data_IF_329913693646
#
_entry.id   IF_329913693646
#
_cell.length_a   1.000
_cell.length_b   1.000
_cell.length_c   1.000
_cell.angle_alpha   90.00
_cell.angle_beta   90.00
_cell.angle_gamma   90.00
#
_symmetry.space_group_name_H-M   'P 1'
#
loop_
_entity.id
_entity.type
_entity.pdbx_description
1 polymer ?
#
# COMPACT_ATOMS: atom_id res chain seq x y z
N UNK A 1 -8.43 18.04 -7.29
CA UNK A 1 -8.28 18.90 -5.68
C UNK A 1 -6.79 19.12 -6.47
N UNK A 2 -6.64 20.68 -6.94
CA UNK A 2 -5.52 21.32 -6.82
C UNK A 2 -5.01 21.59 -5.71
N UNK A 3 -3.86 21.18 -4.98
CA UNK A 3 -2.83 21.37 -4.37
C UNK A 3 -2.67 22.75 -3.91
N UNK A 4 -2.96 23.65 -2.98
CA UNK A 4 -2.75 25.01 -3.32
C UNK A 4 -1.62 25.53 -3.08
N UNK A 5 -0.40 24.49 -2.58
CA UNK A 5 1.06 24.87 -2.48
C UNK A 5 1.80 24.63 -3.69
N UNK A 6 1.37 24.13 -5.07
CA UNK A 6 1.53 24.26 -6.43
C UNK A 6 2.72 23.62 -6.45
N UNK A 7 3.16 22.42 -5.30
CA UNK A 7 4.43 21.69 -5.32
C UNK A 7 4.60 20.36 -5.91
N UNK A 8 3.62 20.01 -6.54
CA UNK A 8 3.65 19.15 -7.83
C UNK A 8 2.74 19.14 -8.31
N UNK A 9 2.45 18.89 -9.72
CA UNK A 9 1.32 18.17 -10.79
C UNK A 9 1.07 17.15 -10.46
N UNK A 10 -0.36 16.93 -9.68
CA UNK A 10 -1.40 15.93 -9.53
C UNK A 10 -1.76 15.16 -10.89
N UNK A 11 -1.45 14.30 -10.97
CA UNK A 11 -2.19 13.57 -12.87
C UNK A 11 -2.86 12.35 -12.74
N UNK A 12 -2.88 11.85 -11.24
CA UNK A 12 -3.82 10.75 -11.49
C UNK A 12 -3.52 10.22 -9.94
N UNK A 13 -4.68 9.74 -8.99
CA UNK A 13 -4.80 9.19 -8.23
C UNK A 13 -5.38 7.58 -7.77
N UNK A 14 -4.48 7.20 -6.45
CA UNK A 14 -4.95 5.85 -6.59
C UNK A 14 -6.45 5.61 -5.19
N UNK A 15 -7.35 5.04 -5.26
CA UNK A 15 -8.11 5.68 -3.86
C UNK A 15 -7.69 4.24 -3.32
N UNK A 16 -7.34 3.87 -1.96
CA UNK A 16 -7.53 2.68 -1.17
C UNK A 16 -8.48 2.71 -0.38
N UNK A 17 -9.14 1.81 0.06
CA UNK A 17 -10.02 1.43 0.42
C UNK A 17 -9.99 2.15 2.10
N UNK A 18 -11.11 2.81 2.86
CA UNK A 18 -11.10 3.84 3.93
C UNK A 18 -11.76 3.09 5.24
N UNK A 19 -12.93 2.34 4.91
CA UNK A 19 -13.44 1.90 5.94
C UNK A 19 -14.06 0.13 5.75
N UNK A 20 -13.24 -0.31 5.70
CA UNK A 20 -13.39 -1.74 5.99
C UNK A 20 -14.86 -2.57 6.74
N UNK A 21 -15.30 -1.80 7.50
CA UNK A 21 -16.74 -2.49 8.40
C UNK A 21 -17.94 -1.88 7.77
N UNK A 22 -18.11 -1.61 6.65
CA UNK A 22 -19.82 -0.86 5.78
C UNK A 22 -20.12 -2.81 5.88
N UNK A 23 -21.63 -2.53 6.33
CA UNK A 23 -22.13 -3.40 6.16
C UNK A 23 -22.23 -4.29 4.24
N UNK A 24 -21.84 -3.58 3.58
CA UNK A 24 -21.89 -4.35 2.19
C UNK A 24 -19.87 -4.11 1.38
N UNK A 25 -19.15 -4.75 1.68
CA UNK A 25 -18.18 -4.74 1.10
C UNK A 25 -17.48 -3.43 -0.24
N UNK A 26 -18.96 -4.03 -0.81
CA UNK A 26 -18.99 -2.75 -2.34
C UNK A 26 -19.20 -1.74 -2.51
N UNK A 27 -19.74 -1.42 -1.26
CA UNK A 27 -20.78 -0.16 -1.27
C UNK A 27 -19.33 1.22 -1.46
N UNK A 28 -18.16 1.27 -1.01
CA UNK A 28 -17.36 2.87 -1.73
C UNK A 28 -17.16 3.14 -2.76
N UNK A 29 -16.91 1.34 -3.36
CA UNK A 29 -15.90 1.41 -5.04
C UNK A 29 -17.53 1.82 -5.71
N UNK A 30 -18.74 1.51 -5.57
CA UNK A 30 -19.47 2.02 -6.07
C UNK A 30 -20.24 3.34 -5.83
N UNK A 31 -20.24 3.89 -4.63
CA UNK A 31 -19.55 4.98 -4.00
C UNK A 31 -19.17 6.00 -5.03
N UNK A 32 -17.83 5.88 -5.38
CA UNK A 32 -16.74 6.46 -6.23
C UNK A 32 -16.98 6.39 -7.60
N UNK A 33 -17.81 5.95 -8.16
CA UNK A 33 -18.30 5.46 -9.70
C UNK A 33 -19.01 6.23 -9.34
N UNK A 34 -20.22 6.45 -8.28
CA UNK A 34 -21.16 7.37 -9.34
C UNK A 34 -21.08 9.57 -8.70
N UNK A 35 -19.72 9.30 -8.32
CA UNK A 35 -19.13 10.56 -8.14
C UNK A 35 -18.72 11.61 -9.65
N UNK A 36 -19.22 10.64 -10.67
CA UNK A 36 -18.47 10.47 -11.65
C UNK A 36 -17.54 11.83 -11.80
N UNK A 37 -16.42 11.31 -11.77
CA UNK A 37 -15.18 12.50 -11.37
C UNK A 37 -14.15 11.26 -12.28
N UNK A 38 -13.12 12.06 -12.84
CA UNK A 38 -12.07 11.20 -13.18
C UNK A 38 -11.01 10.74 -12.17
N UNK A 39 -11.40 11.24 -11.24
CA UNK A 39 -10.29 10.88 -9.67
C UNK A 39 -11.39 10.16 -8.72
N UNK A 40 -11.09 9.01 -8.27
CA UNK A 40 -9.22 8.18 -8.21
C UNK A 40 -9.38 7.61 -10.11
N UNK A 41 -8.19 7.32 -10.87
CA UNK A 41 -7.98 6.39 -11.32
C UNK A 41 -8.06 5.66 -11.78
N UNK A 42 -7.90 4.53 -10.61
CA UNK A 42 -7.97 3.77 -9.97
C UNK A 42 -8.18 3.30 -8.22
N UNK A 43 -9.27 2.01 -7.89
CA UNK A 43 -9.68 1.84 -6.41
C UNK A 43 -9.41 0.82 -6.32
N UNK A 44 -9.22 0.58 -5.21
CA UNK A 44 -8.37 -0.65 -4.59
C UNK A 44 -9.47 -0.57 -3.13
N UNK A 45 -10.48 -1.68 -3.42
CA UNK A 45 -11.22 -2.15 -2.64
C UNK A 45 -10.99 -2.99 -1.15
N UNK A 46 -12.36 -3.06 -0.31
CA UNK A 46 -12.33 -3.99 0.77
C UNK A 46 -13.08 -5.42 0.19
N UNK A 47 -12.18 -6.29 0.56
CA UNK A 47 -12.84 -7.66 0.98
C UNK A 47 -12.33 -8.53 1.59
N UNK A 48 -12.96 -9.34 2.25
CA UNK A 48 -12.64 -10.53 3.19
C UNK A 48 -12.39 -11.47 2.50
N UNK A 49 -10.74 -11.77 2.54
CA UNK A 49 -10.53 -12.76 1.80
C UNK A 49 -10.86 -14.55 2.64
N UNK A 50 -10.95 -14.31 3.87
CA UNK A 50 -11.66 -15.74 4.04
C UNK A 50 -13.00 -15.86 4.10
N UNK A 51 -13.92 -15.13 3.20
CA UNK A 51 -15.36 -14.92 3.48
C UNK A 51 -15.66 -16.01 2.28
N UNK A 52 -16.37 -16.66 2.36
CA UNK A 52 -17.55 -17.49 1.92
C UNK A 52 -17.87 -17.11 0.77
N UNK A 53 -18.44 -16.00 0.25
CA UNK A 53 -18.99 -15.31 -0.58
C UNK A 53 -17.98 -14.47 -1.47
N UNK A 54 -16.69 -14.48 -1.37
CA UNK A 54 -15.51 -13.45 -1.47
C UNK A 54 -15.82 -13.70 -3.49
N UNK A 55 -16.14 -14.20 -3.80
CA UNK A 55 -16.15 -14.87 -5.48
C UNK A 55 -17.30 -14.06 -5.90
N UNK A 56 -18.48 -13.73 -4.97
CA UNK A 56 -19.43 -12.97 -5.72
C UNK A 56 -19.09 -11.62 -5.29
N UNK A 57 -18.35 -10.97 -3.79
CA UNK A 57 -17.79 -9.72 -3.83
C UNK A 57 -16.82 -9.37 -4.70
N UNK A 58 -16.13 -9.97 -5.31
CA UNK A 58 -14.54 -9.40 -6.26
C UNK A 58 -16.06 -9.36 -8.02
N UNK A 59 -16.53 -10.48 -7.93
CA UNK A 59 -17.77 -10.08 -9.68
C UNK A 59 -18.26 -8.64 -9.28
N UNK A 60 -18.71 -8.22 -8.28
CA UNK A 60 -19.41 -7.07 -8.10
C UNK A 60 -18.06 -5.95 -8.46
N UNK A 61 -17.43 -6.38 -7.26
CA UNK A 61 -16.20 -4.65 -7.62
C UNK A 61 -16.04 -4.56 -8.37
N UNK A 62 -15.55 -5.74 -9.68
CA UNK A 62 -15.14 -5.76 -11.02
C UNK A 62 -16.31 -5.36 -12.28
N UNK A 63 -17.79 -4.87 -11.85
CA UNK A 63 -17.99 -4.12 -12.69
C UNK A 63 -17.78 -2.43 -12.47
N UNK A 64 -16.70 -2.07 -11.67
CA UNK A 64 -15.96 -0.95 -11.96
C UNK A 64 -14.96 -1.39 -12.63
N UNK A 65 -14.54 -0.41 -13.63
CA UNK A 65 -13.74 -0.65 -14.55
C UNK A 65 -12.04 0.16 -13.85
N UNK A 66 -12.24 1.07 -12.66
CA UNK A 66 -11.72 1.18 -11.86
C UNK A 66 -11.08 0.76 -10.94
N UNK A 67 -11.56 -0.70 -10.60
CA UNK A 67 -11.01 -1.56 -10.01
C UNK A 67 -10.10 -2.21 -10.40
N UNK A 68 -9.07 -2.19 -9.48
CA UNK A 68 -7.26 -2.82 -9.43
C UNK A 68 -6.80 -3.99 -8.39
N UNK A 69 -7.44 -3.30 -7.76
CA UNK A 69 -6.60 -4.66 -5.60
C UNK A 69 -7.85 -4.43 -4.96
N UNK A 70 -7.07 -5.38 -4.10
CA UNK A 70 -8.16 -5.72 -2.80
C UNK A 70 -7.49 -5.15 -2.01
N UNK A 71 -7.69 -4.32 -0.66
CA UNK A 71 -6.75 -4.19 0.61
C UNK A 71 -7.67 -4.92 1.82
N UNK A 72 -7.11 -5.82 2.46
CA UNK A 72 -7.85 -6.54 3.74
C UNK A 72 -6.61 -6.00 4.69
N UNK A 73 -6.67 -5.10 6.04
CA UNK A 73 -5.38 -4.97 6.41
C UNK A 73 -5.82 -6.63 7.56
N UNK A 74 -4.01 -7.08 7.78
CA UNK A 74 -4.58 -8.00 8.46
C UNK A 74 -2.73 -7.91 9.54
N UNK A 75 -2.61 -6.95 10.04
CA UNK A 75 -1.26 -6.63 11.27
C UNK A 75 -2.40 -6.61 12.28
N UNK A 76 -1.34 -7.98 13.01
CA UNK A 76 -1.59 -7.99 14.78
C UNK A 76 -0.44 -8.35 15.02
N UNK A 77 -0.83 -8.16 16.45
CA UNK A 77 0.46 -7.83 17.69
C UNK A 77 0.55 -8.99 18.48
N UNK A 78 0.68 -9.99 18.94
CA UNK A 78 0.62 -10.72 20.33
C UNK A 78 0.65 -9.71 21.36
N UNK A 79 1.04 -8.77 21.87
CA UNK A 79 1.29 -8.34 22.94
C UNK A 79 0.54 -6.83 22.84
N UNK A 80 0.19 -6.06 21.77
CA UNK A 80 -0.24 -5.27 21.50
C UNK A 80 -1.86 -5.25 20.88
N UNK A 81 -2.93 -5.59 21.59
CA UNK A 81 -4.76 -5.67 21.24
C UNK A 81 -4.92 -4.63 20.47
N UNK A 82 -4.58 -3.40 21.46
CA UNK A 82 -4.89 -1.42 20.58
C UNK A 82 -4.26 -1.51 19.75
N UNK A 83 -3.49 -2.33 19.14
CA UNK A 83 -3.04 -1.79 17.13
C UNK A 83 -3.44 -2.83 16.47
N UNK A 84 -3.83 -3.89 16.74
CA UNK A 84 -4.08 -4.89 16.28
C UNK A 84 -5.19 -4.97 15.54
N UNK A 85 -5.61 -5.34 14.27
CA UNK A 85 -6.97 -4.94 13.32
C UNK A 85 -7.48 -5.71 12.93
N UNK A 86 -6.68 -7.73 13.83
CA UNK A 86 -7.46 -9.01 13.83
C UNK A 86 -7.46 -9.95 14.68
N UNK A 87 -8.16 -10.56 15.55
CA UNK A 87 -7.75 -11.29 16.23
C UNK A 87 -7.33 -12.62 16.29
N UNK A 88 -6.95 -13.05 14.86
CA UNK A 88 -6.19 -13.96 14.44
C UNK A 88 -4.91 -13.49 13.72
N UNK A 89 -4.22 -14.62 13.33
CA UNK A 89 -3.33 -14.16 12.25
C UNK A 89 -3.77 -14.81 10.99
N UNK A 90 -4.54 -13.95 9.96
CA UNK A 90 -4.68 -14.49 8.83
C UNK A 90 -4.45 -15.11 8.02
N UNK A 91 -2.80 -14.71 7.64
CA UNK A 91 -1.43 -15.47 7.12
C UNK A 91 -1.75 -16.83 7.23
N UNK A 92 -2.01 -17.36 8.55
CA UNK A 92 -2.22 -18.93 9.17
C UNK A 92 -3.68 -19.89 8.50
N UNK A 93 -4.71 -19.07 8.43
CA UNK A 93 -5.71 -19.59 7.84
C UNK A 93 -6.35 -19.78 6.46
N UNK A 94 -6.53 -21.17 6.38
CA UNK A 94 -6.65 -22.18 4.97
C UNK A 94 -7.37 -21.24 4.29
N UNK A 95 -8.62 -20.97 4.95
CA UNK A 95 -10.10 -20.32 4.00
C UNK A 95 -9.37 -18.22 3.28
N UNK A 96 -8.74 -17.54 4.26
CA UNK A 96 -7.84 -16.99 3.92
C UNK A 96 -6.65 -16.81 2.77
N UNK A 97 -5.63 -18.06 2.58
CA UNK A 97 -5.20 -18.37 1.89
C UNK A 97 -5.51 -18.96 0.55
N UNK A 98 -6.90 -19.85 0.33
CA UNK A 98 -8.16 -19.98 -0.52
C UNK A 98 -8.17 -18.63 -1.49
N UNK A 99 -8.67 -17.60 -0.92
CA UNK A 99 -8.83 -16.43 -1.05
C UNK A 99 -7.89 -15.64 -1.30
N UNK A 100 -6.66 -15.61 -1.13
CA UNK A 100 -5.61 -14.94 -1.46
C UNK A 100 -5.78 -15.62 -3.12
N UNK A 101 -5.87 -16.71 -3.62
CA UNK A 101 -5.44 -17.17 -4.73
C UNK A 101 -6.24 -17.00 -5.75
N UNK A 102 -7.75 -16.26 -5.65
CA UNK A 102 -8.56 -15.86 -6.04
C UNK A 102 -7.96 -14.82 -6.52
N UNK A 103 -7.64 -13.89 -6.29
CA UNK A 103 -6.98 -12.51 -6.98
C UNK A 103 -6.57 -11.98 -8.24
N UNK A 104 -5.20 -13.45 -8.53
CA UNK A 104 -5.13 -13.88 -9.72
C UNK A 104 -5.77 -14.03 -10.45
N UNK A 105 -6.97 -14.73 -10.56
CA UNK A 105 -8.08 -15.21 -11.24
C UNK A 105 -8.55 -13.95 -12.17
N UNK A 106 -9.13 -12.66 -11.01
CA UNK A 106 -9.84 -11.55 -11.34
C UNK A 106 -8.47 -10.62 -11.48
N UNK A 107 -7.58 -11.43 -11.85
CA UNK A 107 -6.19 -9.86 -12.25
C UNK A 107 -6.33 -8.60 -10.96
N UNK A 108 -5.95 -9.23 -9.77
CA UNK A 108 -6.29 -7.71 -9.50
C UNK A 108 -4.92 -8.06 -8.33
N UNK A 109 -4.72 -7.05 -7.90
CA UNK A 109 -3.59 -6.52 -7.03
C UNK A 109 -3.84 -6.74 -5.06
N UNK A 110 -2.74 -7.21 -4.21
CA UNK A 110 -3.26 -7.38 -3.32
C UNK A 110 -2.40 -6.14 -2.34
N UNK A 111 -3.16 -5.06 -1.90
CA UNK A 111 -2.46 -3.92 -0.80
C UNK A 111 -1.99 -4.42 0.56
N UNK A 112 -1.14 -5.01 1.14
CA UNK A 112 -0.72 -5.81 2.30
C UNK A 112 -0.24 -4.92 3.56
N UNK A 113 -1.54 -4.53 4.60
CA UNK A 113 -0.84 -3.86 5.37
C UNK A 113 -0.71 -5.06 6.65
N UNK A 114 0.65 -5.41 7.00
CA UNK A 114 0.73 -5.89 8.05
C UNK A 114 2.09 -5.26 9.26
N UNK A 115 2.28 -5.97 10.43
CA UNK A 115 3.36 -5.76 11.15
C UNK A 115 4.74 -6.68 10.95
N UNK A 116 5.89 -5.41 10.92
CA UNK A 116 7.00 -6.30 11.25
C UNK A 116 7.46 -7.86 11.65
N UNK A 117 6.49 -8.20 12.78
CA UNK A 117 6.27 -9.61 13.18
C UNK A 117 6.00 -10.98 12.03
N UNK A 118 5.54 -10.20 11.19
CA UNK A 118 4.13 -11.25 10.04
C UNK A 118 4.98 -10.76 8.71
N UNK A 119 5.91 -10.12 8.98
CA UNK A 119 6.68 -10.41 7.10
C UNK A 119 7.24 -11.65 7.11
N UNK A 120 7.57 -12.32 8.29
CA UNK A 120 8.87 -13.37 7.68
C UNK A 120 7.51 -14.50 7.37
N UNK A 121 6.59 -14.10 8.14
CA UNK A 121 5.18 -15.68 7.75
C UNK A 121 4.86 -15.25 6.01
N UNK A 122 4.47 -14.05 5.71
CA UNK A 122 4.01 -13.28 4.38
C UNK A 122 5.24 -13.55 3.59
N UNK A 123 6.37 -13.46 3.62
CA UNK A 123 7.14 -13.83 2.78
C UNK A 123 7.39 -15.60 2.05
N UNK A 124 7.41 -16.18 3.28
CA UNK A 124 7.01 -17.56 2.88
C UNK A 124 6.01 -17.99 2.17
N UNK A 125 4.32 -17.06 2.69
CA UNK A 125 3.31 -17.30 2.09
C UNK A 125 3.17 -16.93 0.63
N UNK A 126 3.62 -15.81 0.48
CA UNK A 126 3.57 -15.11 -0.82
C UNK A 126 4.75 -15.56 -1.71
N UNK A 127 5.74 -16.29 -1.67
CA UNK A 127 6.73 -16.93 -2.48
C UNK A 127 6.19 -18.49 -2.94
N UNK A 128 4.80 -18.18 -2.62
CA UNK A 128 4.31 -19.28 -3.19
C UNK A 128 2.91 -19.18 -4.21
N UNK A 129 2.85 -17.71 -4.49
CA UNK A 129 2.26 -16.80 -5.17
C UNK A 129 2.63 -15.92 -6.30
N UNK A 130 3.78 -16.05 -7.05
CA UNK A 130 4.35 -15.13 -7.70
C UNK A 130 3.44 -14.75 -8.29
N UNK A 131 2.19 -15.00 -8.59
CA UNK A 131 1.06 -14.86 -10.17
C UNK A 131 0.68 -13.16 -9.58
N UNK A 132 0.37 -13.39 -8.31
CA UNK A 132 -0.06 -12.32 -7.51
C UNK A 132 0.44 -11.19 -7.49
N UNK A 133 0.20 -9.77 -7.56
CA UNK A 133 1.00 -8.73 -7.65
C UNK A 133 0.83 -8.13 -5.92
N UNK A 134 1.76 -7.65 -5.20
CA UNK A 134 1.09 -7.13 -3.68
C UNK A 134 2.11 -5.98 -3.85
N UNK A 135 1.43 -4.74 -2.99
CA UNK A 135 2.34 -3.49 -2.37
C UNK A 135 2.44 -3.48 -0.61
N UNK A 136 3.52 -3.49 -0.20
CA UNK A 136 3.20 -3.86 1.23
C UNK A 136 3.18 -1.98 1.48
N UNK A 137 2.33 -2.24 2.49
CA UNK A 137 1.36 -0.69 2.81
C UNK A 137 2.54 -0.03 3.67
N UNK A 138 2.71 1.20 3.96
CA UNK A 138 2.99 2.05 4.97
C UNK A 138 4.52 1.69 5.10
N UNK A 139 5.58 1.46 4.50
CA UNK A 139 6.56 0.88 4.65
C UNK A 139 6.99 -0.17 5.30
N UNK A 140 5.89 -0.89 5.75
CA UNK A 140 5.61 -1.95 6.23
C UNK A 140 5.25 -1.38 7.67
N UNK A 141 4.60 -0.94 7.61
CA UNK A 141 4.84 -0.49 8.98
C UNK A 141 5.74 -0.81 10.24
N UNK A 142 6.86 0.21 10.15
CA UNK A 142 7.79 -0.12 11.42
C UNK A 142 7.39 0.88 12.33
N UNK A 143 6.55 0.17 13.03
CA UNK A 143 5.96 1.39 14.42
C UNK A 143 6.99 1.06 15.78
N UNK A 144 7.39 0.33 15.92
CA UNK A 144 9.00 0.42 16.70
C UNK A 144 10.02 1.16 15.97
N UNK A 145 10.18 1.96 16.29
CA UNK A 145 11.12 2.86 16.08
C UNK A 145 12.69 2.92 16.71
N UNK A 146 12.66 2.08 17.81
CA UNK A 146 14.08 1.46 18.79
C UNK A 146 15.05 0.91 17.21
N UNK A 147 16.47 0.95 17.69
CA UNK A 147 17.46 -0.01 16.55
C UNK A 147 16.58 -1.40 16.61
N UNK A 148 16.27 -1.73 18.06
CA UNK A 148 15.50 -2.86 17.48
C UNK A 148 14.48 -3.47 17.19
N UNK A 149 13.41 -2.53 16.92
CA UNK A 149 12.39 -2.86 15.85
C UNK A 149 12.88 -2.48 14.84
N UNK A 150 13.65 -1.22 14.57
CA UNK A 150 14.35 -1.40 12.93
C UNK A 150 14.85 -2.47 12.72
N UNK A 151 15.76 -3.44 12.78
CA UNK A 151 16.33 -4.60 12.52
C UNK A 151 15.46 -5.44 12.68
N UNK A 152 14.33 -6.01 13.12
CA UNK A 152 13.35 -6.72 12.79
C UNK A 152 12.62 -6.37 11.55
N UNK A 153 12.25 -5.22 11.87
CA UNK A 153 12.13 -4.60 10.40
C UNK A 153 12.87 -4.71 9.40
N UNK A 154 13.52 -3.87 9.20
CA UNK A 154 14.68 -4.94 8.60
C UNK A 154 14.87 -5.83 7.87
N UNK A 155 14.42 -6.86 8.68
CA UNK A 155 15.18 -8.55 8.18
C UNK A 155 13.79 -8.63 7.23
N UNK A 156 12.71 -8.67 7.81
CA UNK A 156 11.33 -9.06 6.99
C UNK A 156 11.52 -7.98 5.42
N UNK A 157 12.05 -7.14 5.95
CA UNK A 157 11.75 -6.19 4.25
C UNK A 157 12.91 -7.03 3.40
N UNK A 158 14.34 -7.28 3.65
CA UNK A 158 15.02 -8.05 3.12
C UNK A 158 14.35 -9.17 2.65
N UNK A 159 13.78 -10.39 3.95
CA UNK A 159 12.85 -11.15 2.98
C UNK A 159 12.19 -11.01 1.80
N UNK A 160 11.29 -9.78 2.03
CA UNK A 160 10.13 -9.58 0.85
C UNK A 160 10.49 -8.87 -0.16
N UNK A 161 11.67 -8.39 -0.29
CA UNK A 161 12.75 -8.19 -1.30
C UNK A 161 12.91 -8.79 -2.31
N UNK A 162 13.07 -10.29 -1.79
CA UNK A 162 13.23 -10.70 -3.14
C UNK A 162 12.74 -11.82 -3.96
N UNK A 163 11.43 -11.07 -3.19
CA UNK A 163 10.27 -11.52 -4.09
C UNK A 163 9.37 -10.51 -4.92
N UNK A 164 9.98 -10.94 -6.39
CA UNK A 164 10.15 -9.80 -7.38
C UNK A 164 8.41 -9.14 -7.97
N UNK A 165 7.23 -9.74 -7.18
CA UNK A 165 6.11 -9.32 -7.07
C UNK A 165 5.59 -9.05 -6.23
N UNK A 166 6.53 -8.88 -5.31
CA UNK A 166 6.47 -7.73 -3.76
C UNK A 166 6.94 -6.17 -4.50
N UNK A 167 5.97 -5.01 -4.12
CA UNK A 167 6.48 -3.34 -4.29
C UNK A 167 6.37 -3.16 -2.87
N UNK A 168 6.64 -1.77 -2.65
CA UNK A 168 6.30 -0.90 -1.44
C UNK A 168 5.99 0.73 -1.49
N UNK A 169 4.80 0.94 -0.81
CA UNK A 169 4.41 2.27 -0.82
C UNK A 169 5.23 2.63 0.36
N UNK A 170 5.80 4.01 0.24
CA UNK A 170 6.76 5.19 0.77
C UNK A 170 5.22 5.77 1.49
N UNK A 171 4.98 5.71 2.64
CA UNK A 171 3.56 6.56 3.15
C UNK A 171 3.33 6.00 4.29
N UNK A 172 2.35 6.56 5.08
CA UNK A 172 2.22 6.42 6.70
C UNK A 172 2.92 6.43 7.66
N UNK A 173 3.96 7.49 6.97
CA UNK A 173 5.40 7.44 8.21
C UNK A 173 4.51 8.14 9.42
N UNK A 174 3.62 9.15 9.05
CA UNK A 174 3.45 10.05 10.52
C UNK A 174 2.05 8.69 11.32
N UNK A 175 2.01 7.76 11.09
CA UNK A 175 1.07 7.14 11.45
C UNK A 175 1.72 6.64 13.11
N UNK A 176 3.36 6.38 13.22
CA UNK A 176 3.58 5.34 14.08
C UNK A 176 4.92 6.38 14.79
N UNK A 177 4.86 7.51 14.38
CA UNK A 177 5.80 8.71 15.02
C UNK A 177 5.19 10.17 15.30
N UNK A 178 4.42 10.52 16.17
CA UNK A 178 3.96 11.71 16.32
C UNK A 178 4.46 12.83 16.34
N UNK A 179 6.39 12.46 16.13
CA UNK A 179 7.17 13.49 15.92
C UNK A 179 7.60 13.77 14.87
N UNK A 180 7.32 13.00 13.84
CA UNK A 180 7.71 13.10 12.44
C UNK A 180 9.27 13.19 12.67
N UNK A 181 10.15 11.99 13.01
CA UNK A 181 11.47 12.14 13.55
C UNK A 181 12.14 11.81 11.76
N UNK A 182 12.96 12.87 11.42
CA UNK A 182 13.57 13.09 10.07
C UNK A 182 15.02 12.29 9.59
N UNK A 183 15.71 11.75 10.49
CA UNK A 183 16.90 10.53 10.91
C UNK A 183 15.92 9.16 10.58
N UNK A 184 15.08 9.22 11.54
CA UNK A 184 14.34 7.25 11.32
C UNK A 184 13.68 7.50 9.68
N UNK A 185 13.12 8.64 9.69
CA UNK A 185 11.98 8.38 8.15
C UNK A 185 13.48 8.38 6.90
N UNK A 186 14.53 9.05 7.39
CA UNK A 186 15.32 9.09 5.96
C UNK A 186 16.32 7.45 5.97
N UNK A 187 16.37 6.84 7.13
CA UNK A 187 16.97 5.21 7.45
C UNK A 187 16.11 4.37 6.80
N UNK A 188 14.86 4.42 7.33
CA UNK A 188 13.81 3.81 6.55
C UNK A 188 13.85 3.91 4.91
N UNK A 189 13.40 5.02 4.35
CA UNK A 189 13.49 5.23 3.23
C UNK A 189 14.85 4.20 2.45
N UNK A 190 16.33 4.96 2.74
CA UNK A 190 17.69 4.26 2.44
C UNK A 190 17.19 2.28 2.19
N UNK A 191 17.10 1.77 3.79
CA UNK A 191 16.58 0.62 3.49
C UNK A 191 16.07 -0.22 2.43
N UNK A 192 14.70 0.77 2.12
CA UNK A 192 13.49 0.50 1.35
C UNK A 192 14.36 0.39 -0.03
N UNK A 193 15.05 1.64 -0.40
CA UNK A 193 15.86 1.75 -1.74
C UNK A 193 16.72 0.43 -2.32
N UNK A 194 17.63 0.54 -0.80
CA UNK A 194 18.28 -0.80 -1.21
C UNK A 194 18.04 -1.54 -1.24
N UNK A 195 17.02 -2.11 -0.89
CA UNK A 195 16.13 -3.39 -1.29
C UNK A 195 15.63 -3.62 -2.20
N UNK A 196 15.00 -2.57 -2.34
CA UNK A 196 13.46 -2.65 -3.74
C UNK A 196 14.01 -2.25 -4.68
N UNK A 197 14.66 -0.95 -4.84
CA UNK A 197 15.13 -0.16 -6.01
C UNK A 197 13.79 0.83 -6.18
N UNK A 198 13.97 1.96 -7.21
CA UNK A 198 13.40 2.88 -7.50
C UNK A 198 12.21 2.16 -7.97
N UNK A 199 12.03 1.04 -8.71
CA UNK A 199 11.36 0.80 -9.85
C UNK A 199 10.20 -0.17 -9.14
N UNK A 200 10.08 -0.79 -7.52
CA UNK A 200 9.30 -1.19 -6.73
C UNK A 200 9.24 -0.34 -5.95
N UNK A 201 9.13 0.65 -5.27
CA UNK A 201 9.25 1.75 -4.48
C UNK A 201 7.95 2.95 -5.43
N UNK A 202 6.93 2.88 -4.80
CA UNK A 202 6.02 4.44 -5.09
C UNK A 202 5.47 4.97 -3.77
N UNK A 203 4.87 6.09 -4.18
CA UNK A 203 4.90 7.23 -2.87
C UNK A 203 3.55 7.26 -3.11
N UNK A 204 2.54 7.10 -1.12
CA UNK A 204 1.41 7.51 -1.31
C UNK A 204 1.46 8.83 0.10
N UNK A 205 0.45 9.42 0.24
CA UNK A 205 0.11 10.57 0.97
C UNK A 205 -0.48 10.12 1.52
N UNK A 206 -1.19 8.93 2.07
CA UNK A 206 -1.82 8.42 3.27
C UNK A 206 -3.21 9.19 4.07
N UNK A 207 -2.91 10.34 2.42
CA UNK A 207 -3.94 11.45 3.09
C UNK A 207 -5.79 10.90 2.78
N UNK A 208 -6.36 11.17 4.12
CA UNK A 208 -6.53 11.70 5.07
C UNK A 208 -6.23 11.68 6.28
N UNK A 209 -5.26 10.32 6.51
CA UNK A 209 -5.19 9.79 7.89
C UNK A 209 -3.86 10.99 8.38
N UNK A 210 -3.01 10.60 7.39
CA UNK A 210 -1.55 11.52 8.13
C UNK A 210 -1.65 13.09 8.31
N UNK A 211 -3.07 13.54 7.78
CA UNK A 211 -3.34 14.96 8.03
C UNK A 211 -3.50 14.67 9.93
N UNK A 212 -3.94 13.79 10.41
CA UNK A 212 -3.87 14.23 11.63
C UNK A 212 -2.53 15.01 12.32
N UNK A 213 -1.36 14.00 11.78
CA UNK A 213 -0.10 14.39 12.20
C UNK A 213 0.61 15.20 11.37
N UNK A 214 0.05 15.89 9.98
CA UNK A 214 1.51 16.44 9.23
C UNK A 214 0.56 17.03 8.10
N UNK A 215 1.12 17.89 7.25
CA UNK A 215 0.25 18.48 6.18
C UNK A 215 0.34 17.91 4.46
N UNK A 216 0.02 17.85 3.89
CA UNK A 216 0.09 17.29 2.65
C UNK A 216 0.90 18.25 2.16
N UNK A 217 1.33 19.28 2.35
CA UNK A 217 2.85 19.94 1.52
C UNK A 217 4.13 19.32 2.35
N UNK A 218 3.92 18.98 3.81
CA UNK A 218 4.97 18.07 4.28
C UNK A 218 5.64 16.83 3.51
N UNK A 219 3.87 15.84 3.53
CA UNK A 219 4.74 14.83 2.72
C UNK A 219 5.17 14.63 1.64
N UNK A 220 4.65 16.04 0.52
CA UNK A 220 5.23 16.20 -0.80
C UNK A 220 6.76 16.81 -0.43
N UNK A 221 7.37 17.71 0.18
CA UNK A 221 8.25 18.07 0.79
C UNK A 221 9.48 16.87 1.24
N UNK A 222 9.18 15.82 2.03
CA UNK A 222 9.78 14.62 2.75
C UNK A 222 9.81 13.91 1.18
N UNK A 223 9.28 13.89 0.30
CA UNK A 223 9.29 12.80 -0.96
C UNK A 223 10.22 13.47 -2.01
N UNK A 224 10.38 15.00 -2.36
CA UNK A 224 11.37 15.55 -2.79
C UNK A 224 12.29 15.54 -2.16
N UNK A 225 12.96 15.65 -1.26
CA UNK A 225 14.41 15.50 -0.06
C UNK A 225 14.76 13.88 -0.42
N UNK A 226 13.91 13.04 -0.62
CA UNK A 226 14.42 11.39 -0.47
C UNK A 226 14.80 11.41 -1.75
N UNK A 227 13.79 12.09 -2.87
CA UNK A 227 14.25 12.24 -4.12
C UNK A 227 15.30 12.72 -4.60
N UNK A 228 16.01 13.90 -3.67
CA UNK A 228 17.05 15.02 -4.56
C UNK A 228 18.36 14.23 -5.06
N UNK A 229 18.48 12.97 -4.40
CA UNK A 229 19.57 12.53 -4.52
C UNK A 229 19.98 11.25 -5.62
N UNK A 230 18.67 11.03 -5.89
CA UNK A 230 18.61 10.08 -7.12
C UNK A 230 18.64 11.04 -8.70
N UNK A 231 18.57 10.00 -9.81
CA UNK A 231 18.43 9.85 -11.42
C UNK A 231 17.21 10.70 -11.33
N UNK A 232 16.59 11.54 -12.67
CA UNK A 232 15.45 11.52 -12.91
C UNK A 232 14.66 10.37 -13.22
N UNK A 233 15.26 9.39 -13.99
CA UNK A 233 14.26 8.31 -14.22
C UNK A 233 13.97 7.76 -12.80
N UNK A 234 14.75 7.63 -11.92
CA UNK A 234 14.37 6.76 -10.65
C UNK A 234 13.29 7.64 -9.60
N UNK A 235 13.40 9.24 -9.55
CA UNK A 235 12.32 10.25 -9.31
C UNK A 235 11.42 9.84 -9.53
N UNK A 236 11.17 9.71 -10.76
CA UNK A 236 9.76 9.09 -11.89
C UNK A 236 9.45 8.15 -11.67
N UNK A 237 10.30 7.09 -11.53
CA UNK A 237 9.83 5.43 -11.40
C UNK A 237 9.12 5.57 -9.65
N UNK A 238 9.43 6.30 -8.63
CA UNK A 238 9.44 6.43 -7.43
C UNK A 238 7.83 7.17 -7.60
N UNK A 239 7.63 8.55 -8.28
CA UNK A 239 6.70 9.67 -8.05
C UNK A 239 5.79 9.08 -8.80
N UNK A 240 5.16 8.17 -9.73
CA UNK A 240 4.34 7.98 -10.33
C UNK A 240 4.41 6.49 -11.28
N UNK A 241 5.46 6.21 -11.62
CA UNK A 241 5.32 5.16 -12.85
C UNK A 241 5.12 3.76 -12.13
N UNK A 242 5.82 3.35 -10.77
CA UNK A 242 5.61 2.10 -10.49
C UNK A 242 4.36 2.26 -10.10
N UNK A 243 3.63 3.10 -9.57
CA UNK A 243 2.23 3.05 -9.28
C UNK A 243 1.29 2.54 -10.38
N UNK A 244 1.70 3.74 -11.18
CA UNK A 244 0.93 3.89 -12.74
C UNK A 244 1.15 2.09 -13.18
N UNK A 245 2.19 1.34 -12.90
CA UNK A 245 2.80 -0.15 -13.58
C UNK A 245 2.13 -0.73 -12.84
N UNK A 246 1.96 -0.64 -11.59
CA UNK A 246 1.92 -1.99 -10.62
C UNK A 246 -0.53 -1.44 -10.68
N UNK A 247 -0.96 -0.43 -10.61
CA UNK A 247 -2.65 -0.68 -10.78
C UNK A 247 -3.03 0.01 -11.94
N UNK A 248 -2.05 -0.70 -13.52
CA UNK A 248 -2.22 -0.18 -14.59
C UNK A 248 -3.51 1.03 -15.04
N UNK A 249 -2.83 1.91 -14.71
CA UNK A 249 -3.43 3.21 -14.80
C UNK A 249 -3.25 4.03 -16.18
N UNK A 250 -4.07 3.91 -16.70
CA UNK A 250 -4.16 4.48 -17.94
C UNK A 250 -4.16 6.23 -18.08
N UNK A 251 -2.88 6.59 -18.61
CA UNK A 251 -2.18 7.91 -17.62
C UNK A 251 -2.81 8.75 -19.10
N UNK A 252 -3.44 8.47 -20.65
CA UNK A 252 -3.49 8.65 -21.32
C UNK A 252 -2.21 9.56 -21.87
N UNK A 253 -2.04 9.67 -23.87
CA UNK A 253 -0.63 10.02 -24.32
C UNK A 253 -0.42 11.13 -24.38
N UNK A 254 0.04 11.50 -23.31
CA UNK A 254 0.56 12.77 -23.30
C UNK A 254 1.52 13.08 -22.07
N UNK A 255 2.86 13.18 -22.19
CA UNK A 255 4.10 13.72 -21.71
C UNK A 255 5.06 13.47 -21.81
N UNK A 256 5.63 13.72 -23.06
CA UNK A 256 6.68 13.60 -23.64
C UNK A 256 7.58 14.61 -23.30
#
# INVERSE_FOLDING_TARGET
IRDRANIVELISTVHVQADGALPDPVAETFWLEDLKSTIPSAIVGFADLGSADLHKVLERHAQSPRFRGVRQIIGKLADRPDLSFTSEDLLEKSAWQKGFSLLHEFNLSFDLQLYPEQMKGAAKFLGKHPETKVVLDHAGCPYDQTDHGLELWGAGVEQLSQLENVYVKLSGFGMYNSYWDAENTERIFQKLYKNFGAKRLMWGSNFPVDRLMQSYGHCVKQLQTWLASLSKDEQEDIAWRSAAKFYRLDLGKSHG
#
